data_IF_439295777253
#
_entry.id   IF_439295777253
#
_cell.length_a   1.000
_cell.length_b   1.000
_cell.length_c   1.000
_cell.angle_alpha   90.00
_cell.angle_beta   90.00
_cell.angle_gamma   90.00
#
_symmetry.space_group_name_H-M   'P 1'
#
loop_
_entity.id
_entity.type
_entity.pdbx_description
1 polymer ?
#
# COMPACT_ATOMS: atom_id res chain seq x y z
N UNK A 1 -18.19 3.59 4.49
CA UNK A 1 -16.63 4.51 4.87
C UNK A 1 -15.49 3.29 4.77
N UNK A 2 -15.72 2.08 4.85
CA UNK A 2 -15.10 0.93 4.53
C UNK A 2 -14.65 0.53 3.15
N UNK A 3 -15.17 0.39 2.00
CA UNK A 3 -14.86 0.51 0.94
C UNK A 3 -14.16 1.10 0.22
N UNK A 4 -13.65 2.67 0.44
CA UNK A 4 -12.91 3.53 -0.28
C UNK A 4 -11.34 3.20 0.42
N UNK A 5 -11.64 3.17 1.58
CA UNK A 5 -9.75 2.61 2.03
C UNK A 5 -9.79 1.22 1.47
N UNK A 6 -10.32 0.56 0.79
CA UNK A 6 -9.77 -0.79 0.07
C UNK A 6 -9.47 -0.51 -1.40
N UNK A 7 -10.40 0.28 -1.67
CA UNK A 7 -9.94 1.09 -3.54
C UNK A 7 -8.93 1.64 -3.49
N UNK A 8 -8.87 2.72 -2.66
CA UNK A 8 -7.55 3.44 -1.88
C UNK A 8 -6.48 2.67 -2.01
N UNK A 9 -6.29 1.56 -0.82
CA UNK A 9 -5.10 0.22 -0.59
C UNK A 9 -4.44 -0.07 -1.80
N UNK A 10 -5.69 -0.90 -2.36
CA UNK A 10 -5.48 -0.97 -3.91
C UNK A 10 -4.61 -0.09 -4.97
N UNK A 11 -4.92 1.20 -5.27
CA UNK A 11 -4.13 1.94 -5.84
C UNK A 11 -2.96 2.12 -5.20
N UNK A 12 -2.80 2.31 -4.74
CA UNK A 12 -1.18 2.74 -3.89
C UNK A 12 -0.73 1.37 -3.83
N UNK A 13 -0.94 0.00 -3.55
CA UNK A 13 -0.31 -1.64 -3.92
C UNK A 13 0.31 -1.33 -5.70
N UNK A 14 -0.60 -1.25 -6.32
CA UNK A 14 -0.38 -1.31 -8.09
C UNK A 14 0.44 -0.10 -8.12
N UNK A 15 0.48 1.14 -7.69
CA UNK A 15 1.26 2.13 -8.21
C UNK A 15 2.46 2.54 -7.67
N UNK A 16 2.68 1.84 -6.02
CA UNK A 16 3.72 1.65 -5.24
C UNK A 16 5.03 0.98 -6.15
N UNK A 17 4.74 -0.13 -6.39
CA UNK A 17 5.15 -0.96 -7.30
C UNK A 17 5.80 -0.90 -8.65
N UNK A 18 4.89 -0.03 -9.44
CA UNK A 18 5.19 0.19 -10.80
C UNK A 18 6.12 1.47 -10.83
N UNK A 19 6.24 2.31 -9.56
CA UNK A 19 7.32 3.88 -9.41
C UNK A 19 8.39 2.99 -9.49
N UNK A 20 8.57 1.97 -8.31
CA UNK A 20 9.49 1.33 -7.76
C UNK A 20 10.63 1.10 -9.00
N UNK A 21 9.29 0.04 -10.09
CA UNK A 21 10.02 -0.47 -11.29
C UNK A 21 10.76 0.10 -12.39
N UNK A 22 9.69 1.33 -12.44
CA UNK A 22 10.06 2.77 -13.21
C UNK A 22 11.74 3.22 -12.88
N UNK A 23 11.60 3.56 -11.87
CA UNK A 23 13.33 3.79 -11.45
C UNK A 23 14.51 2.59 -11.49
N UNK A 24 14.12 1.53 -11.28
CA UNK A 24 14.84 0.47 -11.40
C UNK A 24 15.28 -0.01 -12.73
N UNK A 25 14.24 0.18 -14.00
CA UNK A 25 14.22 -0.39 -15.20
C UNK A 25 14.17 1.12 -16.33
N UNK A 26 14.01 2.05 -16.10
CA UNK A 26 14.22 3.27 -16.75
C UNK A 26 15.18 3.91 -15.96
N UNK A 27 15.52 4.06 -15.11
CA UNK A 27 16.62 4.89 -14.10
C UNK A 27 15.83 6.30 -14.10
N UNK A 28 14.78 6.35 -14.24
CA UNK A 28 13.85 7.56 -14.20
C UNK A 28 14.07 7.84 -12.85
N UNK A 29 14.33 9.18 -12.58
CA UNK A 29 15.70 9.66 -11.30
C UNK A 29 14.71 9.69 -9.83
N UNK A 30 16.06 9.70 -9.20
CA UNK A 30 15.40 9.67 -7.15
C UNK A 30 14.29 10.12 -6.93
N UNK A 31 13.54 10.91 -7.82
CA UNK A 31 11.64 11.31 -7.19
C UNK A 31 10.86 10.46 -7.51
N UNK A 32 11.23 9.16 -8.63
CA UNK A 32 10.69 8.03 -8.57
C UNK A 32 10.53 6.89 -7.42
N UNK A 33 11.70 7.25 -7.00
CA UNK A 33 12.50 6.00 -6.12
C UNK A 33 11.52 7.21 -4.41
N UNK A 34 11.49 7.95 -4.74
CA UNK A 34 11.10 8.67 -3.25
C UNK A 34 9.46 8.21 -2.99
N UNK A 35 9.04 8.93 -4.36
CA UNK A 35 7.94 8.55 -4.45
C UNK A 35 7.35 7.21 -4.18
N UNK A 36 7.93 6.25 -4.53
CA UNK A 36 7.07 4.66 -4.81
C UNK A 36 7.93 4.22 -3.27
N UNK A 37 8.85 4.78 -2.71
CA UNK A 37 8.95 4.16 -1.26
C UNK A 37 7.73 4.67 -0.08
N UNK A 38 7.52 6.22 -0.65
CA UNK A 38 6.79 6.98 0.82
C UNK A 38 5.61 6.24 0.25
N UNK A 39 4.52 5.57 -0.83
CA UNK A 39 3.57 5.01 -1.40
C UNK A 39 3.36 3.62 -0.62
N UNK A 40 4.57 3.15 -0.39
CA UNK A 40 4.78 1.49 0.11
C UNK A 40 4.79 1.58 1.74
N UNK A 41 5.33 2.70 2.11
CA UNK A 41 5.20 2.82 3.60
C UNK A 41 3.77 3.02 3.75
N UNK A 42 3.19 4.03 2.99
CA UNK A 42 1.85 4.52 3.58
C UNK A 42 1.09 2.85 2.97
N UNK A 43 1.46 2.34 1.86
CA UNK A 43 0.45 1.23 1.92
C UNK A 43 0.60 0.24 3.32
N UNK A 44 1.82 0.10 3.94
CA UNK A 44 1.84 -0.91 5.11
C UNK A 44 1.17 -0.23 6.45
N UNK A 45 0.49 1.39 6.15
CA UNK A 45 0.60 2.33 7.66
C UNK A 45 -1.22 1.72 7.16
N UNK A 46 -1.86 2.27 6.13
CA UNK A 46 -3.40 2.28 6.04
C UNK A 46 -3.97 0.78 6.14
N UNK A 47 -3.79 -0.29 6.61
CA UNK A 47 -4.23 -1.76 6.90
C UNK A 47 -4.19 -1.43 8.94
N UNK A 48 -2.76 -0.82 9.31
CA UNK A 48 -2.84 -0.59 10.63
C UNK A 48 -4.11 0.11 11.51
N UNK A 49 -4.61 1.01 10.53
CA UNK A 49 -6.04 1.71 11.14
C UNK A 49 -7.62 1.23 10.93
N UNK A 50 -7.04 -0.23 10.12
CA UNK A 50 -8.68 -1.18 10.11
C UNK A 50 -8.76 -1.54 10.94
N UNK A 51 -10.01 -1.62 12.06
CA UNK A 51 -10.34 -1.87 12.97
C UNK A 51 -10.22 -3.35 12.69
N UNK A 52 -9.30 -4.35 13.78
CA UNK A 52 -9.27 -6.03 13.14
C UNK A 52 -9.91 -6.36 14.05
N UNK A 53 -11.13 -7.04 13.68
CA UNK A 53 -12.34 -8.12 14.23
C UNK A 53 -11.70 -9.11 14.78
N UNK A 54 -10.81 -9.19 15.38
CA UNK A 54 -10.08 -10.61 15.50
C UNK A 54 -11.32 -11.37 16.26
N UNK A 55 -12.39 -11.58 15.65
CA UNK A 55 -13.31 -12.76 15.99
C UNK A 55 -12.44 -13.89 15.73
N UNK A 56 -11.48 -14.40 17.03
CA UNK A 56 -11.61 -15.81 17.33
C UNK A 56 -12.71 -16.21 17.54
N UNK A 57 -13.71 -16.81 16.86
CA UNK A 57 -14.40 -17.73 17.04
C UNK A 57 -13.74 -19.44 17.23
N UNK A 58 -13.17 -18.90 18.50
CA UNK A 58 -13.22 -20.19 19.03
C UNK A 58 -14.50 -20.95 19.77
N UNK A 59 -14.92 -21.34 19.40
CA UNK A 59 -16.18 -22.57 19.14
C UNK A 59 -15.32 -23.79 18.97
N UNK A 60 -15.33 -24.74 19.97
CA UNK A 60 -14.99 -26.07 20.26
C UNK A 60 -16.21 -27.31 19.36
#
# INVERSE_FOLDING_TARGET
MVCILFILAGIFEIEGGYLVWLWLCEGSGLVFAFLGAVILFLYGVVPTFQPSYFHRIYVT
#
